data_IF_877702745071
#
_entry.id   IF_877702745071
#
_cell.length_a   1.000
_cell.length_b   1.000
_cell.length_c   1.000
_cell.angle_alpha   90.00
_cell.angle_beta   90.00
_cell.angle_gamma   90.00
#
_symmetry.space_group_name_H-M   'P 1'
#
loop_
_entity.id
_entity.type
_entity.pdbx_description
1 polymer ?
#
# COMPACT_ATOMS: atom_id res chain seq x y z
N UNK A 1 23.67 19.01 -52.15
CA UNK A 1 22.72 19.82 -53.36
C UNK A 1 21.02 20.46 -52.76
N UNK A 2 20.62 21.24 -52.49
CA UNK A 2 19.53 21.68 -52.07
C UNK A 2 18.68 21.23 -52.72
N UNK A 3 17.52 20.44 -52.10
CA UNK A 3 16.82 19.57 -52.68
C UNK A 3 15.72 19.51 -53.40
N UNK A 4 16.03 18.82 -54.76
CA UNK A 4 15.01 18.22 -55.56
C UNK A 4 14.02 17.33 -55.17
N UNK A 5 12.89 17.01 -54.58
CA UNK A 5 12.21 15.98 -54.34
C UNK A 5 12.00 14.99 -55.50
N UNK A 6 11.33 13.75 -55.44
CA UNK A 6 11.39 12.62 -56.38
C UNK A 6 10.28 12.85 -57.43
N UNK A 7 10.34 13.04 -57.92
CA UNK A 7 9.20 13.28 -58.92
C UNK A 7 9.00 12.69 -60.53
N UNK A 8 7.82 11.26 -60.10
CA UNK A 8 7.69 10.37 -61.37
C UNK A 8 6.34 10.57 -61.83
N UNK A 9 6.38 11.06 -63.14
CA UNK A 9 5.42 11.25 -64.08
C UNK A 9 4.47 9.71 -64.22
N UNK A 10 5.13 8.96 -63.90
CA UNK A 10 4.66 7.05 -64.29
C UNK A 10 4.84 6.38 -62.76
N UNK A 11 4.31 5.08 -62.72
CA UNK A 11 4.34 3.90 -61.66
C UNK A 11 5.83 4.34 -60.85
N UNK A 12 5.59 4.57 -59.89
CA UNK A 12 7.48 4.19 -58.64
C UNK A 12 6.76 3.10 -58.37
N UNK A 13 8.00 2.31 -57.92
CA UNK A 13 7.86 1.58 -56.95
C UNK A 13 9.34 1.02 -55.96
N UNK A 14 9.09 1.22 -55.00
CA UNK A 14 10.21 1.45 -53.92
C UNK A 14 10.34 -0.36 -53.52
N UNK A 15 11.22 -0.69 -53.94
CA UNK A 15 11.82 -2.19 -53.20
C UNK A 15 13.61 -1.71 -52.36
N UNK A 16 13.75 -0.73 -52.50
CA UNK A 16 15.32 -0.30 -51.54
C UNK A 16 15.13 0.87 -50.43
N UNK A 17 16.10 1.52 -50.41
CA UNK A 17 15.92 2.37 -49.63
C UNK A 17 16.19 3.85 -49.81
N UNK A 18 14.69 5.07 -49.83
CA UNK A 18 14.94 6.23 -49.98
C UNK A 18 15.05 7.13 -48.91
N UNK A 19 16.10 8.21 -48.60
CA UNK A 19 15.83 8.89 -47.96
C UNK A 19 15.70 10.53 -48.57
N UNK A 20 14.73 11.06 -47.93
CA UNK A 20 14.35 12.51 -47.99
C UNK A 20 14.53 13.66 -47.19
N UNK A 21 15.76 14.49 -47.44
CA UNK A 21 15.62 15.40 -46.52
C UNK A 21 15.52 16.83 -47.27
N UNK A 22 13.94 17.29 -47.42
CA UNK A 22 13.51 18.62 -48.34
C UNK A 22 12.55 19.01 -47.16
N UNK A 23 12.69 20.67 -46.90
CA UNK A 23 11.63 20.89 -45.93
C UNK A 23 10.05 20.83 -46.08
N UNK A 24 9.86 20.69 -45.05
CA UNK A 24 8.04 20.14 -45.04
C UNK A 24 7.35 20.87 -46.22
N UNK A 25 7.66 22.09 -46.38
CA UNK A 25 6.77 22.84 -47.15
C UNK A 25 7.23 22.57 -48.74
N UNK A 26 7.70 21.67 -49.17
CA UNK A 26 8.47 21.28 -50.56
C UNK A 26 7.78 19.46 -50.56
N UNK A 27 7.00 19.64 -52.41
CA UNK A 27 6.73 18.02 -52.26
C UNK A 27 7.62 17.29 -52.68
N UNK A 28 8.28 16.52 -51.82
CA UNK A 28 9.63 15.37 -51.43
C UNK A 28 9.37 14.13 -52.38
N UNK A 29 8.00 13.84 -52.69
CA UNK A 29 7.37 13.08 -53.55
C UNK A 29 6.48 13.26 -54.16
N UNK A 30 6.24 13.37 -55.53
CA UNK A 30 5.21 13.20 -56.41
C UNK A 30 5.07 12.38 -57.66
N UNK A 31 4.09 11.14 -57.24
CA UNK A 31 4.06 10.50 -58.22
C UNK A 31 2.46 10.03 -58.51
N UNK A 32 2.00 9.07 -59.69
CA UNK A 32 0.66 8.66 -60.19
C UNK A 32 0.42 7.37 -59.55
N UNK A 33 1.04 6.75 -58.83
CA UNK A 33 0.62 5.05 -58.70
C UNK A 33 2.21 4.64 -57.81
N UNK A 34 2.49 4.83 -56.52
CA UNK A 34 3.15 4.80 -55.64
C UNK A 34 3.49 3.36 -54.94
N UNK A 35 3.77 2.53 -54.78
CA UNK A 35 3.84 1.31 -54.45
C UNK A 35 5.69 1.19 -53.52
N UNK A 36 5.23 1.08 -52.03
CA UNK A 36 6.46 0.31 -51.16
C UNK A 36 6.60 -0.48 -50.49
N UNK A 37 7.59 -1.54 -50.74
CA UNK A 37 7.58 -2.33 -50.10
C UNK A 37 8.89 -2.54 -49.08
N UNK A 38 10.15 -1.50 -49.36
CA UNK A 38 11.17 -1.00 -49.08
C UNK A 38 11.31 -0.22 -48.06
N UNK A 39 12.30 0.72 -47.55
CA UNK A 39 12.41 1.68 -46.44
C UNK A 39 11.75 2.84 -47.32
N UNK A 40 11.33 3.86 -46.47
CA UNK A 40 11.05 5.29 -46.70
C UNK A 40 11.60 5.85 -45.19
N UNK A 41 12.69 6.92 -45.18
CA UNK A 41 13.35 7.68 -44.58
C UNK A 41 13.24 9.44 -44.76
N UNK A 42 13.00 9.97 -43.60
CA UNK A 42 13.12 11.11 -44.03
C UNK A 42 11.82 12.28 -43.33
N UNK A 43 11.82 13.53 -43.99
CA UNK A 43 11.02 14.53 -43.99
C UNK A 43 10.32 15.22 -45.30
N UNK A 44 9.00 15.66 -45.08
CA UNK A 44 8.59 16.34 -46.17
C UNK A 44 7.43 15.71 -46.61
N UNK A 45 6.78 16.36 -47.59
CA UNK A 45 5.59 16.37 -47.66
C UNK A 45 5.41 14.95 -49.17
N UNK A 46 4.94 13.88 -49.21
CA UNK A 46 4.26 12.61 -50.35
C UNK A 46 3.16 12.97 -50.59
N UNK A 47 3.18 13.67 -52.02
CA UNK A 47 1.75 13.54 -52.80
C UNK A 47 1.97 12.76 -53.75
N UNK A 48 1.58 11.39 -53.19
CA UNK A 48 1.50 10.08 -53.82
C UNK A 48 0.33 9.46 -54.11
N UNK A 49 -0.29 9.40 -55.28
CA UNK A 49 -1.29 8.87 -55.78
C UNK A 49 -2.00 7.60 -55.15
N UNK A 50 -3.25 7.20 -55.02
CA UNK A 50 -3.90 6.23 -54.36
C UNK A 50 -3.67 4.97 -54.93
N UNK A 51 -2.68 4.29 -54.67
CA UNK A 51 -2.44 3.20 -54.37
C UNK A 51 -2.35 2.18 -53.10
N UNK A 52 -3.37 1.13 -52.95
CA UNK A 52 -3.32 0.49 -51.36
C UNK A 52 -2.46 -0.68 -51.61
N UNK A 53 -2.30 -1.60 -50.22
CA UNK A 53 -1.74 -0.74 -49.07
C UNK A 53 -0.52 -0.37 -49.52
N UNK A 54 0.07 0.99 -48.68
CA UNK A 54 1.63 1.41 -48.28
C UNK A 54 2.21 -0.09 -47.20
N UNK A 55 3.39 -0.68 -47.84
CA UNK A 55 3.80 -1.28 -47.16
C UNK A 55 5.48 -1.28 -46.63
N UNK A 56 5.95 -1.77 -46.40
CA UNK A 56 7.58 -1.38 -46.07
C UNK A 56 7.45 -0.77 -44.60
N UNK A 57 9.19 -0.01 -44.64
CA UNK A 57 9.18 0.45 -43.56
C UNK A 57 9.31 2.06 -43.64
N UNK A 58 8.62 3.27 -42.33
CA UNK A 58 9.22 4.63 -42.19
C UNK A 58 9.63 4.95 -41.20
N UNK A 59 10.58 5.53 -41.66
CA UNK A 59 11.24 6.55 -40.69
C UNK A 59 11.26 8.04 -40.76
N UNK A 60 10.29 8.66 -39.98
CA UNK A 60 10.32 9.92 -40.39
C UNK A 60 11.75 10.37 -40.02
N UNK A 61 11.69 11.37 -40.52
CA UNK A 61 13.04 12.33 -40.21
C UNK A 61 14.69 11.25 -40.57
N UNK A 62 15.70 12.10 -39.77
CA UNK A 62 16.89 11.58 -40.47
C UNK A 62 17.47 11.34 -38.64
N UNK A 63 16.79 11.44 -37.80
CA UNK A 63 17.04 11.36 -36.37
C UNK A 63 15.45 11.76 -35.53
N UNK A 64 15.01 13.03 -35.88
CA UNK A 64 13.46 13.18 -35.33
C UNK A 64 12.58 14.11 -36.80
N UNK A 65 11.33 13.93 -36.62
CA UNK A 65 11.17 14.98 -37.89
C UNK A 65 9.50 14.58 -38.37
N UNK A 66 8.91 15.28 -39.10
CA UNK A 66 7.61 14.71 -39.58
C UNK A 66 7.84 14.48 -40.77
N UNK A 67 6.96 13.28 -41.67
CA UNK A 67 6.39 13.13 -42.54
C UNK A 67 5.15 13.23 -43.21
N UNK A 68 4.82 13.87 -44.39
CA UNK A 68 3.73 14.40 -44.24
C UNK A 68 2.79 13.46 -45.60
N UNK A 69 1.97 12.94 -45.75
CA UNK A 69 1.09 12.68 -46.71
C UNK A 69 0.00 13.37 -47.35
N UNK A 70 -0.27 13.64 -48.56
CA UNK A 70 -1.41 14.27 -48.62
C UNK A 70 -2.56 13.04 -49.43
N UNK A 71 -3.55 13.12 -49.01
CA UNK A 71 -4.51 12.71 -49.60
C UNK A 71 -5.07 11.35 -48.19
N UNK A 72 -6.11 10.43 -48.55
CA UNK A 72 -6.26 9.01 -47.86
C UNK A 72 -5.13 8.67 -48.35
N UNK A 73 -4.66 7.41 -46.81
CA UNK A 73 -3.90 6.90 -47.69
C UNK A 73 -4.07 5.51 -46.52
N UNK A 74 -3.90 4.05 -46.53
CA UNK A 74 -3.39 2.91 -46.24
C UNK A 74 -2.36 2.57 -45.94
N UNK A 75 -1.77 2.22 -44.38
CA UNK A 75 -0.94 1.74 -43.96
C UNK A 75 -0.86 0.56 -43.42
N UNK A 76 0.31 -0.69 -44.05
CA UNK A 76 0.49 -1.69 -43.68
C UNK A 76 1.80 -2.08 -43.33
N UNK A 77 2.80 -1.41 -43.60
CA UNK A 77 4.29 -1.22 -43.28
C UNK A 77 4.73 -1.42 -41.72
N UNK A 78 5.67 -1.07 -41.37
CA UNK A 78 6.15 -0.88 -40.37
C UNK A 78 6.66 0.83 -39.84
N UNK A 79 6.48 1.25 -38.71
CA UNK A 79 6.62 2.67 -38.12
C UNK A 79 7.88 2.82 -37.09
N UNK A 80 8.88 2.98 -37.98
CA UNK A 80 10.47 3.41 -36.58
C UNK A 80 10.03 4.60 -36.20
N UNK A 81 9.56 5.08 -34.48
CA UNK A 81 9.36 6.47 -34.31
C UNK A 81 9.98 6.47 -33.32
N UNK A 82 11.13 7.77 -33.02
CA UNK A 82 12.30 8.18 -32.31
C UNK A 82 10.84 9.17 -31.21
N UNK A 83 11.14 8.83 -29.98
CA UNK A 83 10.15 9.80 -29.16
C UNK A 83 11.17 10.56 -27.76
N UNK A 84 11.55 11.47 -28.25
CA UNK A 84 12.48 12.37 -27.62
C UNK A 84 11.84 13.16 -26.25
N UNK A 85 10.82 13.38 -26.62
CA UNK A 85 10.04 14.65 -25.91
C UNK A 85 8.53 14.36 -26.70
N UNK A 86 7.79 15.85 -26.23
CA UNK A 86 6.58 16.37 -26.14
C UNK A 86 5.84 16.82 -27.49
N UNK A 87 6.90 17.47 -28.20
CA UNK A 87 7.42 18.22 -29.43
C UNK A 87 7.36 17.78 -30.61
N UNK A 88 5.83 17.72 -31.59
CA UNK A 88 6.47 17.08 -33.09
C UNK A 88 7.72 17.57 -34.17
N UNK A 89 8.02 16.70 -34.52
CA UNK A 89 9.01 17.00 -35.63
C UNK A 89 10.32 17.30 -34.89
N UNK A 90 10.62 18.33 -33.67
CA UNK A 90 11.76 18.48 -33.28
C UNK A 90 11.76 17.81 -31.80
N UNK A 91 10.84 16.93 -30.97
CA UNK A 91 10.84 16.04 -30.00
C UNK A 91 10.67 15.24 -30.20
N UNK A 92 9.89 14.46 -31.16
CA UNK A 92 9.44 12.94 -31.95
C UNK A 92 9.21 13.01 -32.96
N UNK A 93 9.69 11.89 -33.47
CA UNK A 93 8.66 11.70 -35.24
C UNK A 93 6.89 11.50 -35.01
N UNK A 94 6.27 11.83 -36.12
CA UNK A 94 5.28 11.92 -36.31
C UNK A 94 4.83 11.94 -38.00
N UNK A 95 3.61 10.86 -38.47
CA UNK A 95 3.30 10.97 -39.90
C UNK A 95 2.28 11.86 -39.32
N UNK A 96 1.75 12.61 -40.35
CA UNK A 96 0.75 13.48 -41.19
C UNK A 96 0.38 13.36 -42.12
N UNK A 97 -1.19 12.95 -42.08
CA UNK A 97 -1.92 12.48 -43.15
C UNK A 97 -3.35 13.36 -43.33
N UNK A 98 -3.00 14.60 -44.68
CA UNK A 98 -4.16 15.54 -44.74
C UNK A 98 -5.58 14.91 -45.29
N UNK A 99 -5.71 13.56 -45.58
CA UNK A 99 -7.01 12.83 -45.47
C UNK A 99 -6.98 11.76 -44.42
N UNK A 100 -7.71 11.05 -44.92
CA UNK A 100 -8.03 9.60 -43.52
C UNK A 100 -6.90 8.73 -43.72
N UNK A 101 -6.27 8.58 -42.65
CA UNK A 101 -5.31 6.85 -42.78
C UNK A 101 -6.10 6.05 -42.35
N UNK A 102 -5.63 4.88 -42.72
CA UNK A 102 -5.86 3.94 -42.27
C UNK A 102 -4.91 2.38 -41.82
N UNK A 103 -4.57 2.49 -40.60
CA UNK A 103 -3.87 1.59 -40.23
C UNK A 103 -3.62 0.17 -39.94
N UNK A 104 -2.95 -0.13 -40.55
CA UNK A 104 -2.78 -1.81 -40.05
C UNK A 104 -1.10 -1.92 -39.99
N UNK A 105 -0.44 -2.77 -39.75
CA UNK A 105 0.88 -3.57 -39.37
C UNK A 105 1.39 -2.67 -38.59
N UNK A 106 2.72 -2.78 -38.12
CA UNK A 106 3.56 -2.84 -36.76
C UNK A 106 4.43 -1.33 -36.34
N UNK A 107 3.91 -1.14 -34.93
CA UNK A 107 4.71 0.40 -34.38
C UNK A 107 6.23 0.02 -34.01
N UNK A 108 7.40 0.40 -34.18
CA UNK A 108 8.36 0.02 -33.52
C UNK A 108 9.27 1.27 -32.67
N UNK A 109 8.54 2.24 -31.54
CA UNK A 109 8.94 3.05 -30.79
C UNK A 109 10.38 3.15 -30.10
N UNK A 110 10.94 4.05 -30.27
CA UNK A 110 12.11 4.18 -28.92
C UNK A 110 11.62 5.26 -28.68
N UNK A 111 11.70 5.31 -26.95
CA UNK A 111 11.50 6.16 -26.19
C UNK A 111 12.66 6.35 -24.99
N UNK A 112 13.29 7.45 -25.35
CA UNK A 112 14.23 7.83 -24.76
C UNK A 112 14.20 9.43 -23.86
N UNK A 113 13.23 9.73 -23.32
CA UNK A 113 12.88 10.65 -22.44
C UNK A 113 12.23 10.49 -21.19
N UNK A 114 12.51 11.15 -19.91
CA UNK A 114 11.70 11.06 -18.78
C UNK A 114 9.97 11.45 -19.46
N UNK A 115 8.85 10.80 -18.47
CA UNK A 115 7.42 11.00 -19.31
C UNK A 115 7.31 10.92 -18.25
N UNK A 116 6.09 12.19 -17.78
CA UNK A 116 5.13 12.86 -16.97
C UNK A 116 3.63 12.07 -17.23
N UNK A 117 3.29 11.45 -16.04
CA UNK A 117 1.92 11.55 -15.81
C UNK A 117 1.01 12.51 -16.57
N UNK A 118 0.06 12.03 -18.05
CA UNK A 118 -0.31 12.83 -18.58
C UNK A 118 0.15 13.22 -19.66
N UNK A 119 1.10 13.22 -19.72
CA UNK A 119 1.77 13.25 -21.58
C UNK A 119 1.34 12.24 -22.35
N UNK A 120 0.84 12.73 -23.25
CA UNK A 120 0.74 12.25 -24.80
C UNK A 120 1.09 13.13 -26.22
N UNK A 121 1.65 12.12 -26.74
CA UNK A 121 2.67 12.09 -27.65
C UNK A 121 1.77 11.48 -29.13
N UNK A 122 1.64 12.90 -29.85
CA UNK A 122 0.40 12.48 -31.13
C UNK A 122 1.85 12.10 -31.95
N UNK A 123 1.55 10.95 -32.65
CA UNK A 123 2.33 9.74 -33.43
C UNK A 123 2.33 9.94 -34.71
N UNK A 124 0.77 10.03 -34.90
CA UNK A 124 0.16 9.87 -36.22
C UNK A 124 -0.96 11.34 -35.82
N UNK A 125 -1.20 12.00 -36.97
CA UNK A 125 -2.26 13.48 -37.12
C UNK A 125 -2.90 12.94 -38.63
N UNK A 126 -3.90 13.19 -38.43
CA UNK A 126 -4.67 13.00 -39.92
C UNK A 126 -6.07 13.63 -39.49
N UNK A 127 -7.42 13.66 -41.04
CA UNK A 127 -8.11 13.95 -40.86
C UNK A 127 -9.42 13.20 -40.08
N UNK A 128 -9.01 11.93 -40.32
CA UNK A 128 -9.87 10.42 -39.21
C UNK A 128 -8.87 9.47 -39.50
N UNK A 129 -8.97 8.89 -38.68
CA UNK A 129 -8.18 7.29 -38.40
C UNK A 129 -9.49 6.10 -38.42
N UNK A 130 -8.99 5.67 -39.44
CA UNK A 130 -9.14 4.17 -39.04
C UNK A 130 -8.23 2.94 -39.23
N UNK A 131 -9.12 2.04 -38.09
CA UNK A 131 -7.95 1.05 -38.35
C UNK A 131 -7.33 0.93 -36.97
N UNK A 132 -6.25 0.29 -36.66
CA UNK A 132 -5.06 0.18 -35.31
C UNK A 132 -4.03 -0.67 -36.22
N UNK A 133 -2.74 -0.69 -34.89
CA UNK A 133 -1.30 -1.11 -35.40
C UNK A 133 -1.97 -2.53 -34.97
N UNK A 134 -1.79 -3.45 -35.87
CA UNK A 134 -1.86 -4.81 -35.51
C UNK A 134 -0.48 -5.27 -34.76
N UNK A 135 0.63 -4.70 -34.46
CA UNK A 135 1.18 -5.28 -33.49
C UNK A 135 2.81 -3.94 -33.15
N UNK A 136 2.77 -4.02 -31.80
CA UNK A 136 3.83 -3.04 -31.42
C UNK A 136 5.19 -3.73 -31.10
N UNK A 137 6.03 -3.59 -31.56
CA UNK A 137 7.87 -4.41 -31.37
C UNK A 137 8.42 -3.46 -31.24
N UNK A 138 9.42 -3.37 -30.53
CA UNK A 138 9.15 -4.65 -28.85
C UNK A 138 7.77 -3.61 -28.14
N UNK A 139 7.05 -4.88 -27.30
CA UNK A 139 6.07 -4.03 -26.58
C UNK A 139 6.27 -2.83 -25.78
N UNK A 140 5.34 -1.81 -26.03
CA UNK A 140 5.70 -0.38 -25.26
C UNK A 140 6.10 -0.45 -23.51
N UNK A 141 7.10 -0.31 -23.25
CA UNK A 141 7.36 -0.65 -21.73
C UNK A 141 6.09 0.56 -20.91
N UNK A 142 5.79 -0.23 -20.26
CA UNK A 142 4.25 0.36 -18.79
C UNK A 142 5.02 1.13 -18.16
N UNK A 143 4.57 2.26 -18.18
CA UNK A 143 2.72 2.79 -18.30
C UNK A 143 2.48 3.03 -19.21
N UNK A 144 3.07 3.05 -20.45
CA UNK A 144 3.05 3.24 -21.95
C UNK A 144 1.76 2.47 -22.86
N UNK A 145 0.75 3.77 -23.36
CA UNK A 145 0.28 2.51 -23.96
C UNK A 145 -0.52 3.76 -25.68
N UNK A 146 -1.28 2.69 -26.61
CA UNK A 146 -1.70 3.56 -27.34
C UNK A 146 -3.26 4.33 -27.25
N UNK A 147 -3.57 4.94 -27.45
CA UNK A 147 -4.63 5.97 -27.45
C UNK A 147 -5.39 6.14 -29.00
N UNK A 148 -6.41 6.00 -29.53
CA UNK A 148 -7.11 6.12 -30.10
C UNK A 148 -8.66 7.08 -29.89
N UNK A 149 -8.83 7.42 -29.02
CA UNK A 149 -9.72 8.09 -28.35
C UNK A 149 -10.38 9.76 -28.99
N UNK A 150 -9.15 10.06 -29.15
CA UNK A 150 -9.16 11.64 -30.05
C UNK A 150 -9.34 11.08 -31.90
N UNK A 151 -10.57 11.71 -32.00
CA UNK A 151 -10.69 11.73 -33.83
C UNK A 151 -9.61 12.50 -34.98
N UNK A 152 -9.21 11.35 -35.61
CA UNK A 152 -7.73 12.01 -36.19
C UNK A 152 -6.29 11.83 -35.45
N UNK A 153 -6.51 11.05 -34.43
CA UNK A 153 -5.35 10.62 -33.93
C UNK A 153 -4.78 9.35 -33.19
N UNK A 154 -3.50 8.96 -33.60
CA UNK A 154 -2.98 8.11 -32.85
C UNK A 154 -1.84 8.95 -31.67
N UNK A 155 -1.90 8.69 -30.73
CA UNK A 155 -0.83 8.50 -29.74
C UNK A 155 -0.54 7.75 -28.48
N UNK A 156 0.62 8.22 -28.29
CA UNK A 156 1.61 7.26 -27.20
C UNK A 156 0.90 8.19 -25.93
N UNK A 157 0.12 7.24 -24.97
CA UNK A 157 0.26 8.41 -23.77
C UNK A 157 0.70 7.72 -22.76
N UNK A 158 1.07 8.55 -21.78
CA UNK A 158 1.56 7.54 -20.32
C UNK A 158 0.79 8.60 -18.94
N UNK A 159 0.09 6.77 -18.86
CA UNK A 159 -0.85 7.46 -17.47
C UNK A 159 -1.23 6.21 -16.72
N UNK A 160 -1.04 6.65 -15.43
CA UNK A 160 -1.03 5.36 -14.76
C UNK A 160 -1.56 6.10 -13.24
N UNK A 161 -2.45 4.96 -12.09
CA UNK A 161 -2.56 5.62 -11.03
C UNK A 161 -1.48 4.83 -10.07
N UNK A 162 -0.04 5.50 -9.65
CA UNK A 162 0.46 5.05 -8.95
C UNK A 162 0.42 4.74 -7.55
N UNK A 163 0.70 2.77 -7.14
CA UNK A 163 0.18 2.54 -6.03
C UNK A 163 -1.15 1.74 -6.16
N UNK A 164 -1.70 2.32 -7.22
CA UNK A 164 -2.78 1.05 -7.89
C UNK A 164 -2.69 -0.47 -7.69
N UNK A 165 -3.31 -1.03 -7.25
CA UNK A 165 -3.39 -2.76 -7.63
C UNK A 165 -4.25 -3.09 -8.62
N UNK A 166 -3.44 -3.85 -9.62
CA UNK A 166 -4.55 -4.66 -10.86
C UNK A 166 -4.89 -5.92 -10.79
N UNK A 167 -3.79 -6.62 -10.46
CA UNK A 167 -3.16 -7.77 -10.35
C UNK A 167 -3.56 -8.50 -11.63
N UNK A 168 -3.14 -7.69 -12.54
CA UNK A 168 -2.60 -8.25 -14.12
C UNK A 168 -2.26 -9.85 -14.15
N UNK A 169 -0.76 -9.97 -13.26
CA UNK A 169 -0.02 -10.71 -13.41
C UNK A 169 -1.04 -12.00 -13.25
N UNK A 170 -2.06 -12.04 -12.12
CA UNK A 170 -2.47 -13.27 -11.59
C UNK A 170 -2.42 -14.09 -10.43
N UNK A 171 -0.72 -13.84 -9.99
CA UNK A 171 0.11 -13.94 -9.06
C UNK A 171 -0.28 -14.35 -7.80
N UNK A 172 -1.24 -13.08 -7.34
CA UNK A 172 -1.26 -11.78 -5.93
C UNK A 172 -0.14 -11.85 -5.04
N UNK A 173 1.34 -11.44 -5.77
CA UNK A 173 2.40 -11.18 -5.33
C UNK A 173 3.04 -9.70 -5.60
N UNK A 174 2.25 -8.92 -4.23
CA UNK A 174 3.14 -7.48 -4.28
C UNK A 174 4.73 -7.11 -4.92
N UNK A 175 5.41 -8.20 -5.22
CA UNK A 175 7.12 -7.97 -5.77
C UNK A 175 6.76 -8.03 -7.53
N UNK A 176 5.59 -8.50 -8.09
CA UNK A 176 5.65 -8.93 -9.48
C UNK A 176 4.94 -6.94 -10.16
N UNK A 177 5.62 -6.51 -10.08
CA UNK A 177 5.52 -5.55 -11.25
C UNK A 177 4.19 -4.99 -11.94
N UNK A 178 3.79 -6.02 -12.85
CA UNK A 178 2.64 -6.15 -13.58
C UNK A 178 1.27 -6.54 -12.90
N UNK A 179 1.55 -6.86 -11.21
CA UNK A 179 0.19 -6.34 -10.43
C UNK A 179 -0.62 -4.96 -10.54
N UNK A 180 0.50 -4.45 -10.68
CA UNK A 180 0.08 -2.59 -10.13
C UNK A 180 0.28 -1.73 -11.64
N UNK A 181 -0.61 -0.84 -11.46
CA UNK A 181 -1.51 -0.48 -12.36
C UNK A 181 -0.26 0.68 -13.20
N UNK A 182 0.20 0.34 -14.44
CA UNK A 182 1.48 0.91 -15.28
C UNK A 182 2.70 -0.06 -15.04
N UNK A 183 2.54 -1.14 -14.30
CA UNK A 183 3.62 -2.11 -14.53
C UNK A 183 4.53 -1.93 -13.97
N UNK A 184 4.55 -1.10 -12.86
CA UNK A 184 5.88 -0.34 -11.52
C UNK A 184 5.19 -0.53 -9.97
N UNK A 185 6.34 -1.16 -9.58
CA UNK A 185 6.30 -1.45 -8.31
C UNK A 185 5.90 0.15 -7.14
N UNK A 186 5.03 0.03 -6.18
CA UNK A 186 4.84 1.43 -5.23
C UNK A 186 6.15 2.08 -4.45
N UNK A 187 6.42 3.21 -4.71
CA UNK A 187 7.52 3.73 -4.01
C UNK A 187 7.10 4.40 -2.63
N UNK A 188 8.12 5.16 -1.92
CA UNK A 188 7.95 5.68 -0.73
C UNK A 188 6.91 6.59 -0.79
N UNK A 189 6.71 6.88 -1.87
CA UNK A 189 5.79 8.21 -1.76
C UNK A 189 4.20 8.03 -2.21
N UNK A 190 4.18 6.86 -2.89
CA UNK A 190 2.67 6.13 -3.55
C UNK A 190 1.94 5.79 -1.93
N UNK A 191 0.62 6.55 -2.33
CA UNK A 191 -0.69 5.91 -1.72
C UNK A 191 -0.75 4.35 -2.40
N UNK A 192 -0.81 3.47 -1.67
CA UNK A 192 -1.26 2.07 -1.90
C UNK A 192 -2.45 1.60 -2.29
N UNK A 193 -3.31 1.09 -3.00
CA UNK A 193 -4.93 1.00 -2.96
C UNK A 193 -5.08 -0.35 -3.62
N UNK A 194 -5.44 -1.13 -2.74
CA UNK A 194 -6.10 -2.37 -2.95
C UNK A 194 -7.58 -2.39 -3.05
N UNK A 195 -8.62 -2.53 -4.10
CA UNK A 195 -9.69 -2.50 -3.76
C UNK A 195 -10.64 -4.02 -4.71
N UNK A 196 -9.86 -4.53 -4.95
CA UNK A 196 -10.57 -5.25 -6.21
C UNK A 196 -10.90 -6.75 -5.73
N UNK A 197 -10.40 -6.60 -4.35
CA UNK A 197 -11.02 -8.04 -3.71
C UNK A 197 -9.99 -9.03 -4.06
N UNK A 198 -8.80 -9.13 -4.58
CA UNK A 198 -7.75 -9.60 -4.35
C UNK A 198 -7.24 -10.44 -3.24
N UNK A 199 -6.38 -11.10 -3.10
CA UNK A 199 -5.18 -11.77 -1.73
C UNK A 199 -3.80 -10.91 -2.28
N UNK A 200 -3.55 -10.03 -1.49
CA UNK A 200 -2.12 -9.57 -2.03
C UNK A 200 -0.94 -10.23 -1.24
N UNK A 201 -0.03 -10.50 -1.32
CA UNK A 201 0.76 -10.94 -0.83
C UNK A 201 2.47 -10.39 -1.01
N UNK A 202 2.64 -9.75 -0.07
CA UNK A 202 4.43 -9.47 0.14
C UNK A 202 5.29 -10.34 0.69
N UNK A 203 6.06 -11.32 -0.45
CA UNK A 203 6.65 -12.40 -0.12
C UNK A 203 8.31 -12.25 0.13
N UNK A 204 8.73 -11.23 -0.23
CA UNK A 204 10.04 -11.11 0.30
C UNK A 204 10.48 -9.58 0.43
N UNK A 205 12.24 -9.27 1.16
CA UNK A 205 12.30 -8.21 0.86
C UNK A 205 11.56 -7.27 1.71
N UNK A 206 11.96 -5.76 1.39
CA UNK A 206 11.71 -4.79 2.07
C UNK A 206 11.13 -3.67 0.91
N UNK A 207 9.75 -3.87 1.50
CA UNK A 207 8.57 -2.69 0.96
C UNK A 207 8.88 -1.61 1.41
N UNK A 208 8.37 -0.09 0.91
CA UNK A 208 8.25 0.81 1.88
C UNK A 208 7.58 2.23 1.20
N UNK A 209 5.98 2.40 1.06
CA UNK A 209 5.46 2.97 1.10
C UNK A 209 4.56 3.66 1.84
N UNK A 210 3.66 5.26 1.44
CA UNK A 210 2.99 6.50 2.23
C UNK A 210 2.18 5.89 2.67
N UNK A 211 1.09 5.52 2.15
CA UNK A 211 0.01 4.82 2.83
C UNK A 211 -0.28 3.18 2.20
N UNK A 212 -1.44 2.79 2.97
CA UNK A 212 -2.31 1.56 1.94
C UNK A 212 -3.53 1.60 2.62
N UNK A 213 -4.11 1.61 1.71
CA UNK A 213 -6.06 1.41 1.82
C UNK A 213 -6.37 0.14 1.05
N UNK A 214 -6.79 -0.70 2.01
CA UNK A 214 -7.49 -2.09 1.60
C UNK A 214 -9.45 -1.88 1.75
N UNK A 215 -9.74 -1.94 0.78
CA UNK A 215 -11.35 -2.32 0.55
C UNK A 215 -11.39 -3.25 -0.61
N UNK A 216 -12.57 -3.36 -1.13
CA UNK A 216 -13.26 -3.80 -1.83
C UNK A 216 -13.39 -5.83 -1.40
N UNK A 217 -12.87 -5.64 -0.32
CA UNK A 217 -12.84 -6.89 0.46
C UNK A 217 -11.42 -7.73 0.37
N UNK A 218 -10.13 -7.08 0.01
CA UNK A 218 -8.95 -7.33 -0.61
C UNK A 218 -8.25 -8.17 1.24
N UNK A 219 -7.24 -8.63 0.92
CA UNK A 219 -6.69 -9.18 2.04
C UNK A 219 -4.96 -8.91 1.60
N UNK A 220 -3.96 -9.04 2.59
CA UNK A 220 -2.65 -8.33 2.57
C UNK A 220 -2.28 -8.93 3.82
N UNK A 221 -1.19 -10.38 3.37
CA UNK A 221 -0.27 -10.83 4.19
C UNK A 221 1.11 -10.64 3.65
N UNK A 222 1.78 -10.35 4.94
CA UNK A 222 3.19 -10.24 4.42
C UNK A 222 4.06 -11.35 5.43
N UNK A 223 5.10 -11.69 4.64
CA UNK A 223 5.77 -13.30 4.49
C UNK A 223 6.56 -13.79 5.13
N UNK A 224 7.07 -14.56 6.29
CA UNK A 224 8.36 -14.25 7.20
C UNK A 224 9.52 -13.81 6.29
N UNK A 225 10.42 -13.05 7.08
CA UNK A 225 11.42 -12.45 6.74
C UNK A 225 11.15 -10.90 5.58
N UNK A 226 9.98 -10.84 5.56
CA UNK A 226 9.46 -10.10 4.35
C UNK A 226 9.04 -8.52 5.44
N UNK A 227 9.57 -7.34 5.08
CA UNK A 227 9.32 -6.02 5.62
C UNK A 227 8.33 -5.24 4.94
N UNK A 228 7.29 -4.54 5.48
CA UNK A 228 6.61 -3.57 4.72
C UNK A 228 6.89 -2.49 5.78
N UNK A 229 6.92 -1.30 4.90
CA UNK A 229 7.02 -0.06 5.81
C UNK A 229 6.30 1.04 5.49
N UNK A 230 5.05 1.45 6.27
CA UNK A 230 3.91 2.56 5.92
C UNK A 230 4.92 3.80 7.17
N UNK A 231 4.70 4.78 5.99
CA UNK A 231 5.41 5.83 6.39
C UNK A 231 4.95 7.31 6.53
N UNK A 232 3.45 7.47 5.67
CA UNK A 232 2.83 8.20 6.04
C UNK A 232 2.79 9.13 6.48
N UNK A 233 2.78 10.37 7.57
CA UNK A 233 2.31 11.05 8.49
C UNK A 233 1.20 11.40 8.03
N UNK A 234 0.10 11.22 7.35
CA UNK A 234 -1.54 11.22 7.22
C UNK A 234 -2.18 10.62 8.17
N UNK A 235 -3.25 11.25 8.63
CA UNK A 235 -4.25 10.52 9.26
C UNK A 235 -4.82 8.84 9.77
N UNK A 236 -4.68 8.24 8.35
CA UNK A 236 -4.68 7.09 8.09
C UNK A 236 -3.60 6.41 7.54
N UNK A 237 -2.40 6.08 7.94
CA UNK A 237 -1.35 5.41 7.15
C UNK A 237 -1.70 3.99 6.96
N UNK A 238 -2.48 3.45 7.63
CA UNK A 238 -3.19 2.04 7.41
C UNK A 238 -4.21 2.22 7.51
N UNK A 239 -5.22 2.37 6.49
CA UNK A 239 -6.95 2.56 6.62
C UNK A 239 -7.93 1.33 6.21
N UNK A 240 -7.91 0.17 6.63
CA UNK A 240 -8.59 -0.83 6.01
C UNK A 240 -10.20 -0.67 6.12
N UNK A 241 -10.92 -0.10 5.73
CA UNK A 241 -12.67 0.40 5.74
C UNK A 241 -13.53 -0.72 4.38
N UNK A 242 -14.53 -0.71 5.10
CA UNK A 242 -15.67 -1.65 3.84
C UNK A 242 -15.31 -3.21 3.44
N UNK A 243 -14.65 -3.63 4.82
CA UNK A 243 -13.60 -4.72 4.38
C UNK A 243 -14.30 -5.92 5.35
N UNK A 244 -15.54 -6.61 5.07
CA UNK A 244 -16.24 -6.97 6.26
C UNK A 244 -15.88 -8.46 6.22
N UNK A 245 -14.93 -8.59 4.97
CA UNK A 245 -14.63 -10.91 5.28
C UNK A 245 -13.12 -10.38 5.52
N UNK A 246 -12.37 -9.54 5.21
CA UNK A 246 -10.92 -9.47 5.09
C UNK A 246 -9.96 -9.75 6.07
N UNK A 247 -8.70 -10.26 5.85
CA UNK A 247 -7.54 -10.24 6.92
C UNK A 247 -6.53 -10.04 6.46
N UNK A 248 -5.78 -8.95 8.09
CA UNK A 248 -4.62 -8.55 7.18
C UNK A 248 -3.53 -9.59 8.45
N UNK A 249 -2.79 -10.09 7.46
CA UNK A 249 -1.96 -11.94 7.94
C UNK A 249 -0.57 -11.15 8.08
N UNK A 250 0.65 -11.27 9.24
CA UNK A 250 1.55 -10.19 9.10
C UNK A 250 2.24 -11.86 9.74
N UNK A 251 3.30 -12.50 9.07
CA UNK A 251 3.88 -13.25 9.54
C UNK A 251 5.50 -13.12 9.16
N UNK A 252 5.90 -11.78 8.79
CA UNK A 252 7.14 -11.16 9.24
C UNK A 252 7.07 -9.82 9.64
N UNK A 253 7.54 -8.43 9.15
CA UNK A 253 7.44 -7.22 10.20
C UNK A 253 6.78 -6.17 9.14
N UNK A 254 5.54 -5.32 10.20
CA UNK A 254 5.19 -4.33 9.86
C UNK A 254 5.52 -3.23 10.61
N UNK A 255 6.32 -2.13 10.10
CA UNK A 255 6.74 -1.00 10.68
C UNK A 255 5.42 0.05 10.27
N UNK A 256 5.02 1.16 11.08
CA UNK A 256 3.96 2.02 10.67
C UNK A 256 4.55 3.21 11.37
N UNK A 257 5.06 4.54 10.78
CA UNK A 257 5.58 5.11 11.36
C UNK A 257 3.91 6.31 11.05
N UNK A 258 3.26 6.64 11.98
CA UNK A 258 2.02 7.39 11.34
C UNK A 258 1.98 8.70 11.67
N UNK A 259 1.15 9.59 11.38
CA UNK A 259 0.60 11.02 12.26
C UNK A 259 -0.05 11.67 12.71
N UNK A 260 -1.52 10.07 12.42
CA UNK A 260 -2.09 10.07 13.31
C UNK A 260 -2.74 8.78 14.23
N UNK A 261 -3.97 7.70 13.27
CA UNK A 261 -3.98 6.48 13.75
C UNK A 261 -2.61 6.12 12.65
N UNK A 262 -2.81 4.35 13.88
CA UNK A 262 -1.52 3.59 13.32
C UNK A 262 -2.16 2.78 12.16
N UNK A 263 -2.48 1.58 12.82
CA UNK A 263 -3.38 0.77 11.61
C UNK A 263 -4.64 0.89 12.24
N UNK A 264 -5.65 1.20 11.30
CA UNK A 264 -7.56 1.25 11.53
C UNK A 264 -8.13 0.36 10.61
N UNK A 265 -8.67 -0.60 11.28
CA UNK A 265 -9.05 -1.61 10.32
C UNK A 265 -10.76 -2.08 10.82
N UNK A 266 -11.72 -2.57 10.26
CA UNK A 266 -12.85 -3.22 10.09
C UNK A 266 -12.63 -4.59 9.80
N UNK A 267 -11.60 -5.19 10.09
CA UNK A 267 -10.93 -6.76 9.67
C UNK A 267 -10.91 -7.39 10.82
N UNK A 268 -10.03 -8.51 10.63
CA UNK A 268 -9.13 -9.18 11.43
C UNK A 268 -7.66 -8.53 10.99
N UNK A 269 -6.82 -8.74 12.15
CA UNK A 269 -5.77 -8.71 11.77
C UNK A 269 -4.68 -9.44 12.92
N UNK A 270 -4.22 -10.80 12.43
CA UNK A 270 -3.34 -11.59 12.75
C UNK A 270 -1.84 -11.27 12.72
N UNK A 271 -1.38 -10.80 13.82
CA UNK A 271 -0.02 -11.13 14.18
C UNK A 271 0.68 -12.34 14.39
N UNK A 272 1.22 -13.27 13.65
CA UNK A 272 1.54 -14.57 14.13
C UNK A 272 3.11 -14.75 14.89
N UNK A 273 3.28 -16.06 14.76
CA UNK A 273 3.86 -15.69 15.95
C UNK A 273 5.66 -15.68 14.90
N UNK A 274 6.70 -15.21 15.61
CA UNK A 274 7.58 -14.20 15.35
C UNK A 274 7.64 -13.20 14.54
N UNK A 275 6.23 -13.07 14.16
CA UNK A 275 6.03 -11.81 13.17
C UNK A 275 6.25 -10.39 14.26
N UNK A 276 6.30 -9.41 13.46
CA UNK A 276 6.47 -8.36 14.55
C UNK A 276 5.46 -7.25 14.07
N UNK A 277 4.81 -5.99 14.87
CA UNK A 277 4.31 -5.05 14.26
C UNK A 277 4.64 -3.97 15.48
N UNK A 278 5.49 -2.76 14.58
CA UNK A 278 6.22 -1.48 15.11
C UNK A 278 5.09 -0.59 15.08
N UNK A 279 4.33 -0.02 15.55
CA UNK A 279 3.56 1.72 15.23
C UNK A 279 4.24 2.76 16.26
N UNK A 280 5.01 3.59 15.66
CA UNK A 280 5.23 4.89 16.07
C UNK A 280 4.90 6.29 15.69
N UNK A 281 4.58 7.51 16.74
CA UNK A 281 4.35 8.79 16.32
C UNK A 281 2.92 9.01 16.25
N UNK A 282 2.25 7.80 16.40
CA UNK A 282 0.85 8.37 16.34
C UNK A 282 -0.39 9.45 17.41
N UNK A 283 -0.78 10.07 16.69
CA UNK A 283 -1.06 11.04 17.79
C UNK A 283 -3.11 10.54 18.29
N UNK A 284 -3.43 9.37 17.73
CA UNK A 284 -4.86 9.34 17.72
C UNK A 284 -4.93 8.13 18.33
N UNK A 285 -5.07 6.96 17.78
CA UNK A 285 -4.95 5.53 17.85
C UNK A 285 -4.01 4.75 17.35
N UNK A 286 -2.98 3.74 18.39
CA UNK A 286 -1.96 2.90 17.52
C UNK A 286 -2.47 1.79 17.02
N UNK A 287 -3.38 1.23 17.14
CA UNK A 287 -4.15 -0.17 16.91
C UNK A 287 -5.84 0.13 16.83
N UNK A 288 -6.89 0.28 16.17
CA UNK A 288 -8.20 0.35 15.89
C UNK A 288 -8.54 -0.80 15.06
N UNK A 289 -9.18 -1.61 16.15
CA UNK A 289 -10.10 -3.22 15.16
C UNK A 289 -11.82 -2.77 15.47
N UNK A 290 -12.32 -2.32 14.64
CA UNK A 290 -13.70 -2.76 14.79
C UNK A 290 -14.81 -3.52 14.04
N UNK A 291 -15.99 -3.51 14.20
CA UNK A 291 -17.24 -3.92 13.92
C UNK A 291 -16.76 -5.57 13.87
N UNK A 292 -16.98 -5.80 15.53
CA UNK A 292 -16.47 -7.17 15.64
C UNK A 292 -15.28 -7.86 15.65
N UNK A 293 -14.30 -7.20 15.12
CA UNK A 293 -13.43 -8.17 14.71
C UNK A 293 -12.41 -8.16 15.58
N UNK A 294 -11.08 -9.24 15.07
CA UNK A 294 -9.99 -10.01 16.51
C UNK A 294 -8.79 -9.06 15.71
N UNK A 295 -7.83 -8.31 16.73
CA UNK A 295 -6.96 -8.48 17.02
C UNK A 295 -6.28 -9.47 17.70
N UNK A 296 -5.41 -10.79 16.75
CA UNK A 296 -4.98 -11.62 17.26
C UNK A 296 -3.54 -11.59 17.05
N UNK A 297 -2.75 -12.09 18.39
CA UNK A 297 -1.20 -11.81 18.78
C UNK A 297 -0.77 -12.99 18.75
N UNK A 298 0.55 -13.45 18.21
CA UNK A 298 1.29 -14.85 18.63
C UNK A 298 2.99 -14.10 18.76
N UNK A 299 2.38 -13.07 17.74
CA UNK A 299 3.88 -12.37 17.46
C UNK A 299 4.12 -11.49 18.84
N UNK A 300 5.11 -10.43 18.35
CA UNK A 300 5.92 -8.67 19.18
C UNK A 300 4.64 -7.84 18.40
N UNK A 301 3.99 -7.13 18.79
CA UNK A 301 3.44 -6.09 18.70
C UNK A 301 3.79 -4.48 19.85
N UNK A 302 4.27 -3.90 19.52
CA UNK A 302 4.69 -2.49 19.88
C UNK A 302 3.99 -1.63 19.59
N UNK A 303 3.88 -0.16 20.12
CA UNK A 303 3.21 1.08 19.84
C UNK A 303 3.94 1.73 21.42
N UNK A 304 4.75 2.77 20.58
CA UNK A 304 5.49 3.90 21.09
C UNK A 304 5.65 5.22 20.49
N UNK A 305 5.52 6.02 21.32
CA UNK A 305 5.81 7.24 20.84
C UNK A 305 4.70 8.44 22.11
N UNK A 306 5.47 9.70 21.72
CA UNK A 306 5.42 10.80 22.64
C UNK A 306 4.02 10.81 23.18
N UNK A 307 3.27 10.99 21.74
CA UNK A 307 1.59 10.99 21.64
C UNK A 307 1.90 9.30 21.38
N UNK A 308 1.39 8.71 21.82
CA UNK A 308 0.58 7.26 21.58
C UNK A 308 -0.62 7.42 21.18
N UNK A 309 -1.22 7.02 20.42
CA UNK A 309 -2.97 6.44 20.26
C UNK A 309 -2.74 4.96 20.90
N UNK A 310 -3.71 4.92 21.94
CA UNK A 310 -4.08 3.54 22.45
C UNK A 310 -4.31 2.36 21.64
N UNK A 311 -4.98 1.68 21.95
CA UNK A 311 -5.56 0.27 22.21
C UNK A 311 -6.71 0.62 21.75
N UNK A 312 -7.39 0.21 20.75
CA UNK A 312 -8.78 0.33 20.72
C UNK A 312 -9.33 -0.44 19.77
N UNK A 313 -10.31 -1.91 20.56
CA UNK A 313 -10.39 -2.70 19.77
C UNK A 313 -11.83 -4.11 20.09
N UNK A 314 -12.41 -4.29 19.04
CA UNK A 314 -13.64 -5.27 19.82
C UNK A 314 -13.01 -6.15 20.48
N UNK A 315 -12.54 -6.95 20.09
CA UNK A 315 -11.80 -8.17 20.87
C UNK A 315 -10.32 -8.70 20.64
N UNK A 316 -9.71 -8.49 21.91
CA UNK A 316 -8.18 -8.58 22.02
C UNK A 316 -7.70 -10.04 22.11
N UNK A 317 -7.03 -10.63 21.51
CA UNK A 317 -6.32 -12.23 21.87
C UNK A 317 -5.15 -11.99 21.62
N UNK A 318 -4.56 -12.14 23.09
CA UNK A 318 -2.93 -12.00 23.03
C UNK A 318 -2.39 -13.76 23.60
N UNK A 319 -2.23 -14.77 22.51
CA UNK A 319 -2.17 -15.42 22.37
C UNK A 319 -0.48 -16.12 23.30
N UNK A 320 -0.32 -17.63 23.84
CA UNK A 320 0.92 -17.51 25.01
C UNK A 320 2.40 -17.03 24.65
N UNK A 321 2.21 -17.12 22.81
CA UNK A 321 3.61 -16.68 22.37
C UNK A 321 3.84 -14.94 22.39
N UNK A 322 2.37 -14.56 22.69
CA UNK A 322 2.19 -13.37 21.81
C UNK A 322 3.06 -12.11 22.91
N UNK A 323 3.62 -11.13 22.23
CA UNK A 323 4.08 -10.08 23.42
C UNK A 323 3.76 -8.98 22.86
N UNK A 324 2.87 -7.66 23.72
CA UNK A 324 2.11 -6.55 23.86
C UNK A 324 2.78 -5.30 24.28
N UNK A 325 3.23 -4.55 23.97
CA UNK A 325 3.96 -3.26 24.59
C UNK A 325 3.15 -2.25 24.33
N UNK A 326 2.53 -1.39 24.97
CA UNK A 326 1.91 -0.18 24.80
C UNK A 326 2.42 0.84 25.75
N UNK A 327 3.35 1.89 25.23
CA UNK A 327 4.12 2.81 26.06
C UNK A 327 3.53 4.27 25.61
N UNK A 328 2.49 4.59 26.02
CA UNK A 328 1.77 6.22 26.11
C UNK A 328 2.07 7.13 27.09
N UNK A 329 1.58 8.62 26.81
CA UNK A 329 1.71 9.57 27.65
C UNK A 329 0.51 9.45 27.35
N UNK A 330 -1.08 9.62 27.19
CA UNK A 330 -2.25 10.12 27.01
C UNK A 330 -3.45 9.31 26.53
N UNK A 331 -3.46 7.70 26.24
CA UNK A 331 -3.91 7.29 25.87
C UNK A 331 -3.85 5.80 26.50
N UNK A 332 -4.95 4.47 26.40
CA UNK A 332 -5.01 3.80 27.32
C UNK A 332 -5.32 2.45 26.31
N UNK A 333 -6.48 1.28 26.79
CA UNK A 333 -6.30 0.48 26.20
C UNK A 333 -8.04 0.45 26.26
N UNK A 334 -8.95 0.05 25.32
CA UNK A 334 -10.33 -0.35 25.02
C UNK A 334 -10.39 -1.32 24.48
N UNK A 335 -11.26 -2.53 25.30
CA UNK A 335 -11.63 -3.54 24.44
C UNK A 335 -12.78 -3.86 24.83
N UNK A 336 -13.85 -4.63 23.90
CA UNK A 336 -14.70 -5.41 24.50
C UNK A 336 -14.65 -6.57 25.54
N UNK A 337 -13.93 -7.34 24.77
CA UNK A 337 -13.25 -8.70 25.52
C UNK A 337 -12.06 -8.84 25.26
N UNK A 338 -11.18 -8.78 26.46
CA UNK A 338 -9.30 -8.82 26.30
C UNK A 338 -9.31 -10.03 26.82
N UNK A 339 -8.69 -10.64 26.44
CA UNK A 339 -7.83 -12.32 26.34
C UNK A 339 -6.38 -12.51 26.43
N UNK A 340 -5.88 -12.29 27.74
CA UNK A 340 -4.23 -12.47 27.72
C UNK A 340 -4.03 -13.80 28.20
N UNK A 341 -2.76 -14.74 27.56
CA UNK A 341 -2.10 -15.73 27.78
C UNK A 341 -0.77 -15.88 27.39
N UNK A 342 -0.48 -14.46 26.81
CA UNK A 342 1.21 -14.04 26.59
C UNK A 342 1.44 -12.97 27.79
N UNK A 343 2.27 -12.18 27.21
CA UNK A 343 2.57 -10.90 27.65
C UNK A 343 2.11 -9.86 27.44
N UNK A 344 1.29 -9.07 28.24
CA UNK A 344 1.25 -7.16 28.08
C UNK A 344 1.20 -6.41 29.17
N UNK A 345 2.23 -5.34 28.13
CA UNK A 345 2.78 -4.22 29.28
C UNK A 345 2.03 -3.44 28.83
N UNK A 346 1.63 -2.67 29.70
CA UNK A 346 0.90 -0.96 29.54
C UNK A 346 1.55 -0.27 30.30
N UNK A 347 2.18 0.87 29.90
CA UNK A 347 2.78 2.26 30.56
C UNK A 347 2.29 3.09 30.06
N UNK A 348 1.43 3.93 30.63
CA UNK A 348 0.61 5.13 30.28
C UNK A 348 0.74 5.99 31.48
N UNK A 349 1.28 7.18 31.12
CA UNK A 349 0.62 8.54 32.43
C UNK A 349 -1.00 8.93 32.65
N UNK A 350 -1.58 8.67 31.41
CA UNK A 350 -2.96 8.49 31.55
C UNK A 350 -3.64 7.22 31.64
N UNK A 351 -4.93 7.07 30.36
CA UNK A 351 -5.66 5.67 30.96
C UNK A 351 -5.21 4.57 31.13
N UNK A 352 -5.95 3.51 32.04
CA UNK A 352 -5.46 2.21 32.12
C UNK A 352 -6.11 1.37 30.42
N UNK A 353 -6.31 0.19 31.48
CA UNK A 353 -7.12 -1.04 30.65
C UNK A 353 -8.60 -0.97 30.71
N UNK A 354 -9.53 -0.78 29.63
CA UNK A 354 -10.65 -0.80 30.22
C UNK A 354 -11.34 -2.13 29.05
N UNK A 355 -12.26 -2.78 29.70
CA UNK A 355 -13.16 -4.10 29.48
C UNK A 355 -14.35 -3.69 29.34
N UNK A 356 -14.97 -3.26 28.23
CA UNK A 356 -16.98 -3.13 27.87
C UNK A 356 -17.11 -4.13 28.76
N UNK A 357 -16.96 -5.61 28.40
CA UNK A 357 -17.73 -6.96 28.74
C UNK A 357 -16.73 -7.88 29.73
N UNK A 358 -15.68 -8.09 29.16
CA UNK A 358 -14.58 -9.40 29.94
C UNK A 358 -13.06 -8.80 29.35
N UNK A 359 -12.49 -9.11 30.93
CA UNK A 359 -10.80 -9.00 31.03
C UNK A 359 -10.59 -10.65 31.62
N UNK A 360 -10.24 -11.33 31.02
CA UNK A 360 -9.43 -12.64 31.12
C UNK A 360 -8.00 -12.84 30.74
N UNK A 361 -6.85 -12.88 32.21
CA UNK A 361 -5.52 -13.15 32.10
C UNK A 361 -5.70 -14.69 32.48
N UNK A 362 -5.38 -15.35 31.92
CA UNK A 362 -5.05 -17.12 31.84
C UNK A 362 -3.64 -17.60 32.34
N UNK A 363 -3.57 -19.02 32.58
CA UNK A 363 -2.37 -19.33 33.52
C UNK A 363 -1.42 -18.82 33.25
N UNK A 364 -1.22 -18.43 31.38
CA UNK A 364 0.56 -18.07 31.23
C UNK A 364 0.36 -16.68 30.80
N UNK A 365 -0.41 -16.15 30.86
CA UNK A 365 -0.73 -14.78 30.57
C UNK A 365 -0.07 -13.80 31.97
N UNK A 366 0.83 -12.53 31.66
CA UNK A 366 1.07 -11.50 31.92
C UNK A 366 0.66 -10.57 32.19
N UNK A 367 0.11 -8.93 32.65
CA UNK A 367 -0.59 -8.25 32.60
C UNK A 367 0.55 -7.42 33.67
N UNK A 368 0.93 -6.53 32.57
CA UNK A 368 2.27 -5.66 33.29
C UNK A 368 1.23 -3.71 32.99
N UNK A 369 0.83 -3.39 33.93
CA UNK A 369 -0.02 -2.00 34.22
C UNK A 369 0.56 -1.20 35.04
N UNK A 370 1.14 0.14 34.32
CA UNK A 370 1.97 1.08 34.89
C UNK A 370 1.32 2.33 34.83
N UNK A 371 0.14 2.87 35.41
CA UNK A 371 -0.79 4.37 34.87
C UNK A 371 -0.22 5.21 36.03
N UNK A 372 0.02 6.47 35.44
CA UNK A 372 0.53 7.47 36.11
C UNK A 372 -1.33 8.00 36.93
N UNK A 373 -1.84 8.99 37.55
CA UNK A 373 -2.43 9.55 38.54
C UNK A 373 -4.18 9.31 37.86
N UNK A 374 -4.14 8.34 36.70
CA UNK A 374 -5.61 8.48 36.25
C UNK A 374 -6.69 7.62 36.99
N UNK A 375 -7.88 7.78 36.66
CA UNK A 375 -8.88 6.85 36.56
C UNK A 375 -8.68 5.58 36.28
N UNK A 376 -8.50 4.32 37.15
CA UNK A 376 -8.47 2.61 37.11
C UNK A 376 -7.16 2.36 35.97
N UNK A 377 -6.33 1.62 36.57
CA UNK A 377 -5.48 1.26 35.78
C UNK A 377 -6.16 -0.44 35.35
N UNK A 378 -7.27 -1.15 36.19
CA UNK A 378 -7.60 -1.66 35.32
C UNK A 378 -9.39 -0.98 35.83
N UNK A 379 -10.05 -1.22 34.71
CA UNK A 379 -11.78 -1.37 34.33
C UNK A 379 -12.83 -2.03 33.46
N UNK A 380 -13.45 -3.21 34.46
CA UNK A 380 -13.89 -3.96 33.69
C UNK A 380 -14.99 -4.35 34.58
N UNK A 381 -16.60 -4.98 33.68
CA UNK A 381 -17.52 -5.87 34.65
C UNK A 381 -17.14 -7.14 35.27
N UNK A 382 -16.59 -7.49 34.08
CA UNK A 382 -16.53 -9.21 34.33
C UNK A 382 -14.44 -9.56 34.29
N UNK A 383 -14.02 -9.77 35.45
CA UNK A 383 -12.68 -10.16 35.59
C UNK A 383 -12.42 -11.56 35.95
N UNK A 384 -11.23 -12.06 34.95
CA UNK A 384 -11.21 -13.42 35.19
C UNK A 384 -9.50 -13.55 35.74
N UNK A 385 -8.34 -13.69 36.75
CA UNK A 385 -7.54 -13.69 36.60
C UNK A 385 -7.22 -15.21 37.25
N UNK A 386 -6.08 -16.06 35.99
CA UNK A 386 -5.42 -17.12 36.73
C UNK A 386 -3.87 -16.97 36.54
N UNK A 387 -3.47 -16.22 35.55
CA UNK A 387 -2.16 -15.76 35.08
C UNK A 387 -1.33 -14.44 36.53
N UNK A 388 -0.49 -13.91 36.00
CA UNK A 388 0.14 -12.64 36.92
C UNK A 388 -0.89 -11.20 36.25
N UNK A 389 -1.27 -10.59 37.12
CA UNK A 389 -1.17 -9.04 37.41
C UNK A 389 -0.57 -8.41 38.17
N UNK A 390 0.28 -7.69 37.47
CA UNK A 390 1.33 -6.67 38.00
C UNK A 390 0.75 -5.09 37.81
N UNK A 391 2.07 -4.50 38.76
CA UNK A 391 1.77 -2.79 38.24
C UNK A 391 0.81 -2.58 39.30
N UNK A 392 0.65 -1.01 39.24
CA UNK A 392 -0.23 0.14 40.09
C UNK A 392 -1.04 0.63 39.50
N UNK A 393 -1.86 1.36 40.57
CA UNK A 393 -3.02 2.36 40.19
C UNK A 393 -4.48 1.19 40.84
N UNK A 394 -5.72 1.69 40.32
CA UNK A 394 -6.60 1.74 40.87
C UNK A 394 -7.43 0.33 39.96
N UNK A 395 -8.15 -0.63 40.51
CA UNK A 395 -8.90 -1.62 40.05
C UNK A 395 -10.36 -1.73 40.03
N UNK A 396 -10.87 -1.63 39.44
CA UNK A 396 -12.38 -1.17 39.18
C UNK A 396 -13.51 -2.25 38.89
N UNK A 397 -14.11 -3.27 39.39
CA UNK A 397 -14.84 -4.72 38.84
C UNK A 397 -16.56 -4.58 39.15
N UNK A 398 -17.27 -4.48 38.23
CA UNK A 398 -18.47 -3.84 38.40
C UNK A 398 -19.42 -5.12 39.09
N UNK A 399 -19.01 -6.32 38.08
CA UNK A 399 -20.06 -7.73 38.36
C UNK A 399 -18.95 -8.62 39.20
N UNK A 400 -18.73 -10.14 38.12
CA UNK A 400 -18.17 -11.14 38.59
C UNK A 400 -16.66 -10.78 38.48
N UNK A 401 -16.22 -11.49 39.55
CA UNK A 401 -14.75 -11.22 39.91
C UNK A 401 -14.01 -13.01 40.19
N UNK A 402 -12.85 -13.21 39.81
CA UNK A 402 -12.49 -14.31 40.05
C UNK A 402 -10.86 -14.35 40.10
N UNK A 403 -10.38 -14.47 41.04
CA UNK A 403 -8.72 -14.19 42.02
C UNK A 403 -8.33 -15.50 41.71
N UNK A 404 -7.70 -16.60 40.99
CA UNK A 404 -6.89 -17.21 41.13
C UNK A 404 -5.37 -17.37 40.76
N UNK A 405 -5.19 -16.35 40.35
CA UNK A 405 -3.69 -16.30 39.90
C UNK A 405 -2.60 -15.68 40.56
N UNK A 406 -1.83 -14.77 40.17
CA UNK A 406 -0.90 -14.17 41.15
C UNK A 406 -0.90 -12.79 40.92
N UNK A 407 -1.12 -11.79 42.16
CA UNK A 407 -1.17 -10.01 41.98
C UNK A 407 -0.23 -9.74 42.85
N UNK A 408 1.19 -9.19 41.88
CA UNK A 408 1.75 -8.43 42.31
C UNK A 408 2.23 -6.92 42.08
N UNK A 409 1.66 -6.27 43.11
CA UNK A 409 2.23 -4.49 43.11
C UNK A 409 3.24 -3.75 42.38
N UNK A 410 2.96 -3.13 41.97
CA UNK A 410 4.08 -2.39 41.01
C UNK A 410 4.54 -2.97 40.26
N UNK A 411 5.98 -2.17 39.76
CA UNK A 411 7.00 -2.91 39.01
C UNK A 411 7.98 -3.17 40.44
N UNK A 412 7.40 -3.21 41.48
CA UNK A 412 7.86 -3.60 42.56
C UNK A 412 9.25 -2.39 43.37
N UNK A 413 8.80 -1.51 44.23
CA UNK A 413 7.32 -1.54 45.06
C UNK A 413 6.50 -0.99 44.38
N UNK A 414 5.13 -1.33 44.95
CA UNK A 414 4.10 -0.35 44.70
C UNK A 414 2.88 -0.70 45.75
N UNK A 415 1.76 0.01 44.70
CA UNK A 415 0.26 -0.09 45.51
C UNK A 415 -0.81 0.09 44.30
N UNK A 416 -1.03 -1.40 45.13
CA UNK A 416 -2.45 -1.71 43.97
C UNK A 416 -3.80 -1.35 44.82
N UNK A 417 -5.11 -0.28 44.51
CA UNK A 417 -5.93 -0.59 45.45
C UNK A 417 -7.69 -0.88 44.36
N UNK A 418 -8.03 -1.60 45.01
CA UNK A 418 -9.40 -1.96 44.53
C UNK A 418 -10.62 -1.57 45.18
N UNK A 419 -11.24 -1.08 44.31
CA UNK A 419 -12.71 -0.72 44.42
C UNK A 419 -13.60 -1.86 44.77
N UNK A 420 -14.51 -1.59 45.80
CA UNK A 420 -15.22 -2.72 46.41
C UNK A 420 -14.99 -3.95 47.45
N UNK A 421 -15.81 -4.87 47.21
CA UNK A 421 -15.39 -6.09 47.82
C UNK A 421 -14.61 -7.01 46.99
N UNK A 422 -13.67 -7.76 47.50
CA UNK A 422 -12.81 -8.47 46.82
C UNK A 422 -12.69 -9.86 47.68
N UNK A 423 -12.55 -11.18 46.76
CA UNK A 423 -12.56 -12.86 46.92
C UNK A 423 -11.13 -13.38 46.43
N UNK A 424 -10.09 -13.35 47.02
CA UNK A 424 -9.11 -14.11 46.67
C UNK A 424 -9.06 -15.53 46.77
N UNK A 425 -9.17 -16.26 46.06
CA UNK A 425 -9.52 -17.21 46.23
C UNK A 425 -8.51 -18.40 46.17
N UNK A 426 -8.71 -19.70 46.81
CA UNK A 426 -7.56 -20.64 47.44
C UNK A 426 -6.15 -20.77 46.19
N UNK A 427 -6.29 -20.47 45.09
CA UNK A 427 -5.12 -20.81 44.39
C UNK A 427 -4.49 -19.14 43.88
N UNK A 428 -5.22 -18.27 44.92
CA UNK A 428 -4.74 -16.61 44.37
C UNK A 428 -2.72 -16.90 45.39
N UNK A 429 -2.19 -16.11 44.51
CA UNK A 429 -0.90 -15.41 45.23
C UNK A 429 -0.61 -14.33 45.13
N UNK A 430 -0.70 -13.79 46.51
CA UNK A 430 0.06 -12.34 46.87
C UNK A 430 1.85 -12.63 46.77
N UNK A 431 2.17 -11.72 45.73
CA UNK A 431 3.62 -11.46 45.79
C UNK A 431 3.97 -10.04 45.90
N UNK A 432 4.54 -9.45 47.40
CA UNK A 432 4.92 -8.62 47.93
C UNK A 432 6.32 -8.30 47.80
N UNK A 433 6.78 -7.57 47.67
CA UNK A 433 8.20 -6.97 48.37
C UNK A 433 8.04 -6.06 49.73
N UNK A 434 9.23 -6.28 50.22
CA UNK A 434 9.38 -5.53 51.77
C UNK A 434 10.62 -4.98 52.27
N UNK A 435 11.52 -4.15 51.39
CA UNK A 435 12.59 -3.75 51.70
C UNK A 435 12.13 -2.34 52.81
N UNK A 436 11.80 -1.89 53.16
CA UNK A 436 11.24 -0.96 54.99
C UNK A 436 9.92 -0.51 54.45
N UNK A 437 9.73 0.80 55.43
CA UNK A 437 8.10 1.32 56.52
C UNK A 437 7.53 1.66 55.32
N UNK A 438 7.98 2.62 54.37
CA UNK A 438 7.40 3.57 53.65
C UNK A 438 6.44 2.26 52.23
N UNK A 439 5.01 2.70 52.44
CA UNK A 439 3.92 2.19 51.58
C UNK A 439 4.42 2.74 50.27
N UNK A 440 4.03 1.86 49.06
CA UNK A 440 4.23 2.30 48.08
C UNK A 440 5.79 2.46 47.02
N UNK A 441 6.81 2.82 48.14
CA UNK A 441 8.52 3.33 47.62
C UNK A 441 9.23 2.28 48.02
N UNK A 442 8.81 1.60 49.57
CA UNK A 442 9.88 0.88 50.62
C UNK A 442 9.49 -0.84 50.20
N UNK A 443 7.61 -0.97 50.73
CA UNK A 443 7.25 -1.98 50.25
C UNK A 443 5.93 -1.58 49.41
N UNK A 444 5.50 -3.26 48.81
CA UNK A 444 4.16 -3.29 48.25
C UNK A 444 3.15 -2.88 49.29
N UNK A 445 2.18 -2.30 48.53
CA UNK A 445 0.95 -2.29 49.40
C UNK A 445 -0.65 -2.78 48.82
N UNK A 446 -1.11 -3.63 49.11
CA UNK A 446 -2.85 -4.04 48.56
C UNK A 446 -3.90 -3.30 49.33
N UNK A 447 -4.65 -1.95 48.93
CA UNK A 447 -5.66 -1.39 49.65
C UNK A 447 -7.07 -1.92 48.93
N UNK A 448 -8.06 -2.37 49.77
CA UNK A 448 -9.73 -2.78 49.26
C UNK A 448 -10.52 -1.79 50.12
N UNK A 449 -11.00 -0.97 48.96
CA UNK A 449 -12.41 -0.48 49.51
C UNK A 449 -13.37 -1.45 49.77
N UNK A 450 -13.21 -2.19 50.23
CA UNK A 450 -14.47 -3.03 50.75
C UNK A 450 -14.27 -4.25 51.93
N UNK A 451 -14.88 -5.31 51.73
CA UNK A 451 -14.78 -6.52 52.22
C UNK A 451 -13.36 -7.19 51.75
N UNK A 452 -12.81 -7.43 51.93
CA UNK A 452 -11.38 -8.24 51.74
C UNK A 452 -11.56 -9.32 52.47
N UNK A 453 -11.45 -10.84 51.03
CA UNK A 453 -11.84 -12.50 51.73
C UNK A 453 -10.32 -12.70 51.51
N UNK A 454 -9.74 -13.92 51.91
CA UNK A 454 -8.43 -14.21 51.91
C UNK A 454 -8.67 -15.46 52.48
N UNK A 455 -8.39 -16.58 50.59
CA UNK A 455 -8.30 -18.01 51.07
C UNK A 455 -6.19 -18.40 50.84
N UNK A 456 -5.74 -17.56 49.92
CA UNK A 456 -4.99 -17.51 49.58
C UNK A 456 -3.17 -18.00 49.73
N UNK A 457 -2.55 -18.22 49.36
CA UNK A 457 -1.30 -17.52 49.90
C UNK A 457 -0.38 -16.44 50.04
N UNK A 458 0.50 -16.29 50.23
CA UNK A 458 1.35 -14.83 50.39
C UNK A 458 2.65 -15.47 50.28
N UNK A 459 3.26 -14.79 49.29
CA UNK A 459 5.11 -14.79 48.92
C UNK A 459 5.44 -13.65 49.20
N UNK A 460 6.39 -13.32 50.37
CA UNK A 460 6.95 -12.15 50.74
C UNK A 460 8.42 -12.09 51.41
#
# INVERSE_FOLDING_TARGET
SSGSGIASPNNFTNTGSITIDVAAASNAVTAYDFSNSGTIQGTGTFDIGLTNPLGGTFIPGNTLGTMTFVGDEVFSGTFEMEINGTTPDTEHDQIMVDGTATISGTLNATINYTPTIGDRIVIISATSISGTFTSVNPPLPGPWSLDYSVPGEVALVYDYTPGLWDGDAGDGLWNTAVNWDGDLLPTPTDDVVIDNGDAVMLASGTVTVQSIKLDGNSDLSVSAGATLNVIGTNFRPVDVRFCYSCVITNSGTINVDGGGRGIDTDSNLINNNGATINIINNSSSGIRVSAAKTLGNSGTITITGPVSGGLNVDNFYNYASGNFTLTDENSGVYADFFWNYGNFTLKSTADGLTSSTELANFSTGTLNISVGSSSDAISTPVFFNSGTVAGNGTYTFSNTQNHKGILAPGNSPGTMTFQGDQTFQAANTLQLEIDGTMPDTEHDQIIVNGTLTLDGTLDA
#
